data_IF_122754156561
#
_entry.id   IF_122754156561
#
_cell.length_a   1.000
_cell.length_b   1.000
_cell.length_c   1.000
_cell.angle_alpha   90.00
_cell.angle_beta   90.00
_cell.angle_gamma   90.00
#
_symmetry.space_group_name_H-M   'P 1'
#
loop_
_entity.id
_entity.type
_entity.pdbx_description
1 polymer ?
#
# COMPACT_ATOMS: atom_id res chain seq x y z
N UNK A 1 10.26 5.85 14.33
CA UNK A 1 9.45 4.96 14.11
C UNK A 1 9.75 3.38 13.93
N UNK A 2 10.04 2.62 15.08
CA UNK A 2 10.50 1.35 15.42
C UNK A 2 9.80 0.49 15.10
N UNK A 3 9.79 -0.90 14.79
CA UNK A 3 9.23 -2.18 14.57
C UNK A 3 8.41 -2.68 15.19
N UNK A 4 8.53 -2.23 16.83
CA UNK A 4 7.35 -2.44 17.93
C UNK A 4 6.11 -1.40 17.50
N UNK A 5 6.72 -0.15 17.30
CA UNK A 5 5.41 0.79 16.92
C UNK A 5 4.28 0.32 15.86
N UNK A 6 5.28 0.21 15.00
CA UNK A 6 4.35 -0.40 13.47
C UNK A 6 3.48 -1.38 14.25
N UNK A 7 4.09 -2.65 14.72
CA UNK A 7 3.36 -3.38 15.10
C UNK A 7 2.14 -3.51 16.21
N UNK A 8 2.46 -2.12 16.75
CA UNK A 8 1.27 -1.65 17.75
C UNK A 8 -0.21 -0.73 17.13
N UNK A 9 -0.07 0.03 16.41
CA UNK A 9 -0.51 0.70 15.29
C UNK A 9 -1.20 -0.06 14.34
N UNK A 10 -0.42 -1.59 13.67
CA UNK A 10 -1.25 -2.42 12.50
C UNK A 10 -2.00 -3.39 12.99
N UNK A 11 -1.61 -4.01 14.85
CA UNK A 11 -2.36 -5.23 15.18
C UNK A 11 -3.82 -5.16 15.53
N UNK A 12 -4.12 -4.04 15.76
CA UNK A 12 -5.44 -3.57 15.98
C UNK A 12 -6.67 -3.98 15.16
N UNK A 13 -5.84 -4.15 13.90
CA UNK A 13 -6.86 -4.70 12.70
C UNK A 13 -5.95 -5.52 11.69
N UNK A 14 -4.94 -5.31 11.61
CA UNK A 14 -4.03 -6.40 10.39
C UNK A 14 -3.33 -7.79 11.43
N UNK A 15 -3.69 -8.54 10.41
CA UNK A 15 -2.69 -9.93 11.01
C UNK A 15 -1.54 -10.28 11.03
N UNK A 16 -0.61 -10.90 11.96
CA UNK A 16 0.25 -10.72 12.28
C UNK A 16 1.21 -10.96 10.70
N UNK A 17 1.00 -11.68 9.58
CA UNK A 17 1.20 -11.73 8.24
C UNK A 17 1.52 -10.39 7.56
N UNK A 18 0.44 -9.92 7.63
CA UNK A 18 0.60 -8.37 6.84
C UNK A 18 1.57 -7.55 7.69
N UNK A 19 1.67 -7.28 9.11
CA UNK A 19 2.79 -6.64 9.69
C UNK A 19 4.14 -7.45 9.31
N UNK A 20 4.64 -8.53 9.27
CA UNK A 20 5.77 -8.87 9.15
C UNK A 20 6.24 -8.16 7.77
N UNK A 21 5.27 -8.48 6.35
CA UNK A 21 5.67 -8.38 5.42
C UNK A 21 6.18 -6.13 5.39
N UNK A 22 5.15 -5.79 6.35
CA UNK A 22 5.24 -4.12 6.31
C UNK A 22 6.73 -3.98 6.75
N UNK A 23 7.02 -4.75 8.03
CA UNK A 23 8.25 -4.72 8.70
C UNK A 23 9.70 -4.91 7.93
N UNK A 24 9.31 -5.92 6.98
CA UNK A 24 10.22 -6.82 5.75
C UNK A 24 10.72 -5.72 4.86
N UNK A 25 9.39 -5.03 4.26
CA UNK A 25 9.74 -3.82 3.25
C UNK A 25 10.26 -2.65 3.70
N UNK A 26 9.57 -2.49 5.37
CA UNK A 26 10.54 -0.71 5.60
C UNK A 26 12.26 -1.31 5.95
N UNK A 27 12.79 -2.77 5.93
CA UNK A 27 14.43 -3.33 6.24
C UNK A 27 14.38 -3.14 7.91
N UNK A 28 13.23 -3.54 8.46
CA UNK A 28 13.27 -3.81 10.04
C UNK A 28 13.90 -4.82 10.02
N UNK A 29 14.48 -5.43 10.92
CA UNK A 29 14.83 -7.24 11.53
C UNK A 29 14.46 -6.96 12.73
N UNK A 30 14.28 -8.36 13.07
CA UNK A 30 14.19 -8.73 14.68
C UNK A 30 15.44 -8.58 15.11
N UNK A 31 15.81 -8.16 16.94
CA UNK A 31 17.30 -8.23 17.23
C UNK A 31 17.85 -9.07 17.39
N UNK A 32 17.51 -10.36 16.69
CA UNK A 32 18.69 -11.03 16.30
C UNK A 32 18.87 -11.22 14.54
N UNK A 33 18.78 -10.06 14.08
CA UNK A 33 19.55 -9.92 13.00
C UNK A 33 18.37 -10.62 11.80
N UNK A 34 17.52 -11.35 11.84
CA UNK A 34 16.74 -12.12 11.01
C UNK A 34 15.44 -11.42 10.95
N UNK A 35 14.62 -12.02 9.63
CA UNK A 35 13.41 -11.40 8.90
C UNK A 35 12.37 -11.55 9.93
N UNK A 36 11.35 -10.80 9.96
CA UNK A 36 10.29 -10.94 10.44
C UNK A 36 8.92 -11.84 9.91
N UNK A 37 8.57 -12.41 10.17
CA UNK A 37 7.33 -13.59 10.09
C UNK A 37 6.36 -13.28 11.00
N UNK A 38 5.35 -14.43 10.18
CA UNK A 38 3.97 -14.33 11.32
C UNK A 38 4.05 -14.74 12.90
N UNK A 39 5.14 -15.67 13.25
CA UNK A 39 5.49 -16.50 14.02
C UNK A 39 6.12 -15.43 14.99
N UNK A 40 6.82 -14.56 14.79
CA UNK A 40 8.06 -13.58 15.49
C UNK A 40 7.15 -12.89 15.74
N UNK A 41 6.10 -12.22 14.58
CA UNK A 41 5.50 -10.72 15.24
C UNK A 41 4.32 -11.67 16.25
N UNK A 42 3.69 -12.53 15.82
CA UNK A 42 3.00 -12.76 17.44
C UNK A 42 3.73 -13.14 18.68
N UNK A 43 5.16 -13.90 18.39
CA UNK A 43 5.92 -13.50 19.83
C UNK A 43 5.94 -12.28 20.11
N UNK A 44 6.63 -11.18 19.20
CA UNK A 44 6.89 -9.73 19.59
C UNK A 44 5.31 -9.36 20.18
N UNK A 45 3.82 -9.44 19.89
CA UNK A 45 3.17 -9.02 20.60
C UNK A 45 2.96 -9.54 21.78
N UNK A 46 3.02 -10.84 22.20
CA UNK A 46 2.63 -11.67 23.04
C UNK A 46 3.96 -11.18 24.53
N UNK A 47 5.00 -10.87 24.09
CA UNK A 47 6.19 -10.71 25.04
C UNK A 47 5.58 -8.63 24.85
N UNK A 48 5.16 -8.24 24.67
CA UNK A 48 4.66 -6.53 24.73
C UNK A 48 3.25 -6.55 25.03
N UNK A 49 2.82 -7.31 25.23
CA UNK A 49 1.39 -7.27 25.95
C UNK A 49 0.35 -6.77 24.64
N UNK A 50 0.45 -6.75 23.50
CA UNK A 50 -0.20 -6.09 22.54
C UNK A 50 -1.37 -6.91 22.03
N UNK A 51 -2.95 -6.31 22.19
CA UNK A 51 -3.49 -7.04 21.83
C UNK A 51 -3.48 -7.39 20.12
N UNK A 52 -4.19 -7.94 19.54
CA UNK A 52 -4.57 -8.43 18.09
C UNK A 52 -4.39 -9.75 17.18
N UNK A 53 -4.37 -10.04 16.29
CA UNK A 53 -4.70 -11.64 15.81
C UNK A 53 -3.85 -11.61 14.64
N UNK A 54 -3.92 -13.27 14.84
CA UNK A 54 -3.07 -14.13 13.70
C UNK A 54 -3.57 -13.78 11.99
N UNK A 55 -4.66 -13.71 11.85
CA UNK A 55 -5.30 -13.30 10.82
C UNK A 55 -6.39 -11.98 11.11
N UNK A 56 -6.24 -10.86 9.84
CA UNK A 56 -6.97 -10.13 9.61
C UNK A 56 -8.21 -10.14 9.34
N UNK A 57 -9.00 -9.48 10.40
CA UNK A 57 -10.71 -9.42 10.85
C UNK A 57 -11.30 -8.57 9.47
N UNK A 58 -11.81 -9.37 8.84
CA UNK A 58 -12.45 -8.59 7.30
C UNK A 58 -13.48 -7.53 8.14
N UNK A 59 -12.85 -5.90 8.02
CA UNK A 59 -13.57 -5.26 8.32
C UNK A 59 -14.79 -4.59 7.14
N UNK A 60 -15.91 -4.88 6.99
CA UNK A 60 -16.34 -4.14 6.16
C UNK A 60 -16.71 -3.00 5.57
N UNK A 61 -16.50 -1.82 6.37
CA UNK A 61 -16.33 -0.46 6.01
C UNK A 61 -15.38 0.11 5.84
N UNK A 62 -14.24 -1.16 5.39
CA UNK A 62 -12.72 -0.34 4.77
C UNK A 62 -12.18 -1.77 4.05
N UNK A 63 -12.26 -1.64 2.67
CA UNK A 63 -11.37 -2.21 1.48
C UNK A 63 -10.51 -1.99 1.20
N UNK A 64 -9.44 -2.90 0.99
CA UNK A 64 -8.40 -2.78 0.36
C UNK A 64 -8.37 -2.18 -1.22
N UNK A 65 -6.94 -1.35 -2.12
CA UNK A 65 -7.25 -1.13 -2.96
C UNK A 65 -7.66 -2.18 -3.93
N UNK A 66 -7.03 -3.46 -3.88
CA UNK A 66 -7.64 -4.54 -4.77
C UNK A 66 -8.96 -5.01 -4.73
N UNK A 67 -9.67 -4.71 -3.36
CA UNK A 67 -11.16 -5.11 -3.14
C UNK A 67 -11.56 -4.17 -3.68
N UNK A 68 -11.64 -2.41 -3.31
CA UNK A 68 -12.55 -2.03 -4.45
C UNK A 68 -12.12 -1.66 -6.05
N UNK A 69 -10.80 -1.85 -6.32
CA UNK A 69 -11.11 -2.78 -7.97
C UNK A 69 -12.36 -3.45 -8.30
N UNK A 70 -12.01 -4.63 -7.54
CA UNK A 70 -12.99 -5.70 -7.91
C UNK A 70 -14.58 -5.21 -7.45
N UNK A 71 -15.16 -4.12 -6.70
CA UNK A 71 -16.40 -3.78 -6.18
C UNK A 71 -16.52 -2.84 -7.55
N UNK A 72 -15.88 -2.12 -7.86
CA UNK A 72 -16.02 -1.00 -8.85
C UNK A 72 -15.92 -1.30 -10.29
N UNK A 73 -15.37 -2.91 -10.62
CA UNK A 73 -15.59 -3.06 -11.99
C UNK A 73 -14.16 -2.64 -12.36
N UNK A 74 -13.33 -2.05 -11.75
CA UNK A 74 -12.23 -1.65 -12.69
C UNK A 74 -11.10 -1.53 -12.79
N UNK A 75 -10.05 -1.20 -13.12
CA UNK A 75 -8.73 -2.03 -12.86
C UNK A 75 -8.06 -1.38 -11.94
N UNK A 76 -6.65 -2.00 -11.00
CA UNK A 76 -6.28 -1.75 -9.81
C UNK A 76 -5.40 -0.23 -10.04
N UNK A 77 -5.26 -0.03 -11.70
CA UNK A 77 -4.12 1.14 -11.30
C UNK A 77 -5.21 2.49 -11.58
N UNK A 78 -6.98 2.13 -12.49
CA UNK A 78 -7.72 3.40 -12.29
C UNK A 78 -8.67 3.69 -10.53
N UNK A 79 -8.14 2.86 -10.14
CA UNK A 79 -8.19 3.03 -8.33
C UNK A 79 -7.31 4.16 -8.16
N UNK A 80 -5.71 3.31 -8.25
CA UNK A 80 -4.40 4.45 -8.16
C UNK A 80 -4.73 5.89 -8.60
N UNK A 81 -4.72 5.97 -9.77
CA UNK A 81 -5.07 7.29 -10.50
C UNK A 81 -6.43 8.45 -9.91
N UNK A 82 -7.44 7.31 -9.22
CA UNK A 82 -8.50 8.13 -8.64
C UNK A 82 -7.99 8.90 -7.37
N UNK A 83 -6.87 8.40 -6.69
CA UNK A 83 -6.17 8.17 -5.26
C UNK A 83 -5.57 9.34 -5.64
N UNK A 84 -4.57 9.50 -6.33
CA UNK A 84 -3.76 10.26 -7.05
C UNK A 84 -4.04 12.03 -7.10
N UNK A 85 -5.46 11.67 -7.94
CA UNK A 85 -6.13 12.90 -8.68
C UNK A 85 -7.24 13.54 -7.00
N UNK A 86 -6.92 12.90 -5.82
CA UNK A 86 -7.27 13.38 -5.02
C UNK A 86 -9.22 12.74 -5.01
N UNK A 87 -9.39 11.93 -5.63
CA UNK A 87 -11.49 12.40 -5.76
C UNK A 87 -11.13 10.71 -4.73
N UNK A 88 -10.39 10.10 -4.37
CA UNK A 88 -10.60 9.26 -3.94
C UNK A 88 -9.84 8.90 -2.24
N UNK A 89 -10.83 9.36 -0.88
CA UNK A 89 -9.15 9.27 0.16
C UNK A 89 -8.97 7.57 0.48
N UNK A 90 -7.77 7.49 0.32
CA UNK A 90 -7.44 6.56 1.15
C UNK A 90 -6.72 6.60 1.66
N UNK A 91 -6.17 5.74 2.94
CA UNK A 91 -5.84 5.84 3.90
C UNK A 91 -4.67 5.14 4.28
N UNK A 92 -3.41 5.47 4.52
CA UNK A 92 -2.25 4.54 4.90
C UNK A 92 -1.99 4.51 6.17
N UNK A 93 -2.67 3.43 7.42
CA UNK A 93 -1.93 3.49 8.88
C UNK A 93 -0.47 3.68 9.27
N UNK A 94 0.39 3.36 7.95
CA UNK A 94 1.87 3.07 8.60
C UNK A 94 2.23 3.21 7.14
N UNK A 95 3.71 3.77 6.34
CA UNK A 95 4.40 3.93 5.49
C UNK A 95 4.30 2.96 5.10
N UNK A 96 4.37 2.43 3.28
CA UNK A 96 4.55 1.21 3.18
C UNK A 96 3.46 -0.16 3.27
N UNK A 97 2.18 0.15 4.44
CA UNK A 97 1.29 -0.76 4.95
C UNK A 97 0.31 -0.39 3.47
N UNK A 98 -0.85 -1.09 3.50
CA UNK A 98 -1.47 -1.72 2.11
C UNK A 98 -2.54 -0.56 2.06
N UNK A 99 -2.91 0.28 1.21
CA UNK A 99 -3.93 1.62 1.52
C UNK A 99 -5.51 0.80 1.30
N UNK A 100 -5.67 1.05 2.19
CA UNK A 100 -7.47 1.27 2.80
C UNK A 100 -8.63 1.87 2.00
N UNK A 101 -9.53 1.88 1.78
CA UNK A 101 -10.16 2.68 1.17
C UNK A 101 -11.31 2.47 1.83
N UNK A 102 -12.21 3.50 2.26
CA UNK A 102 -13.48 3.54 3.47
C UNK A 102 -14.59 3.77 2.26
N UNK A 103 -15.60 2.23 2.73
CA UNK A 103 -16.98 2.06 1.55
C UNK A 103 -17.82 3.08 1.83
N UNK A 104 -17.42 3.42 2.58
CA UNK A 104 -18.72 5.21 2.43
C UNK A 104 -18.23 6.30 1.47
N UNK A 105 -16.36 6.35 1.69
CA UNK A 105 -16.01 6.95 0.33
C UNK A 105 -16.61 6.27 -1.16
N UNK A 106 -16.40 4.97 -1.24
CA UNK A 106 -16.56 4.19 -2.30
C UNK A 106 -18.43 4.89 -2.62
N UNK A 107 -19.58 4.77 -1.83
CA UNK A 107 -20.79 4.94 -1.91
C UNK A 107 -20.68 6.59 -2.75
N UNK A 108 -19.78 7.44 -2.26
CA UNK A 108 -19.80 9.12 -2.63
C UNK A 108 -20.24 9.25 -4.38
N UNK A 109 -21.28 10.08 -4.33
CA UNK A 109 -21.98 10.43 -5.94
C UNK A 109 -20.92 10.72 -6.48
N UNK A 110 -19.64 11.49 -6.50
CA UNK A 110 -18.81 12.01 -7.32
C UNK A 110 -17.59 10.43 -7.85
N UNK A 111 -17.11 9.72 -7.10
CA UNK A 111 -17.11 8.40 -7.28
C UNK A 111 -17.56 7.58 -8.23
N UNK A 112 -19.05 7.81 -7.46
CA UNK A 112 -19.98 7.07 -8.84
C UNK A 112 -19.92 7.25 -10.11
N UNK A 113 -20.36 8.38 -10.20
CA UNK A 113 -20.23 9.49 -11.60
C UNK A 113 -19.02 9.04 -12.57
N UNK A 114 -17.71 8.94 -11.69
CA UNK A 114 -16.84 8.69 -12.57
C UNK A 114 -16.18 7.57 -12.70
N UNK A 115 -16.82 6.20 -12.32
CA UNK A 115 -16.91 5.33 -12.83
C UNK A 115 -18.05 4.42 -13.88
N UNK A 116 -19.15 5.17 -13.49
CA UNK A 116 -20.43 5.38 -14.49
C UNK A 116 -19.89 5.77 -15.74
N UNK A 117 -19.25 6.72 -15.80
CA UNK A 117 -18.47 7.67 -16.91
C UNK A 117 -17.60 6.91 -17.58
N UNK A 118 -16.44 6.24 -17.01
CA UNK A 118 -15.85 5.55 -16.97
C UNK A 118 -16.29 3.93 -17.69
N UNK A 119 -17.16 3.19 -17.24
CA UNK A 119 -17.83 2.24 -18.19
C UNK A 119 -18.43 2.67 -19.48
N UNK A 120 -19.01 3.70 -19.73
CA UNK A 120 -19.58 4.52 -20.56
C UNK A 120 -18.65 5.28 -21.75
N UNK A 121 -17.74 5.26 -21.53
CA UNK A 121 -16.73 6.49 -22.06
C UNK A 121 -15.41 5.42 -22.62
N UNK A 122 -14.84 4.50 -21.83
CA UNK A 122 -13.61 3.73 -21.21
C UNK A 122 -12.85 4.49 -21.36
N UNK A 123 -12.86 5.89 -21.30
CA UNK A 123 -11.65 7.45 -20.72
C UNK A 123 -12.00 7.73 -19.32
N UNK A 124 -10.76 7.58 -18.72
CA UNK A 124 -11.03 8.15 -17.06
C UNK A 124 -10.45 9.71 -17.65
N UNK A 125 -11.25 10.38 -17.44
CA UNK A 125 -10.76 12.06 -17.55
C UNK A 125 -11.09 12.59 -16.02
N UNK A 126 -9.80 12.67 -16.04
CA UNK A 126 -9.43 13.45 -14.26
C UNK A 126 -9.03 14.55 -14.52
N UNK A 127 -9.23 15.62 -13.98
CA UNK A 127 -8.77 17.24 -13.69
C UNK A 127 -7.50 16.45 -12.90
N UNK A 128 -6.42 17.21 -14.23
CA UNK A 128 -4.96 17.21 -12.82
C UNK A 128 -4.06 15.67 -13.15
N UNK A 129 -4.22 14.81 -13.78
CA UNK A 129 -2.91 13.53 -14.49
C UNK A 129 -2.14 13.64 -15.38
N UNK A 130 -1.61 14.69 -15.41
CA UNK A 130 -0.34 14.54 -16.43
C UNK A 130 0.65 13.57 -16.17
N UNK A 131 0.86 12.70 -17.30
CA UNK A 131 1.91 11.60 -17.23
C UNK A 131 3.22 11.63 -16.82
N UNK A 132 3.38 12.44 -15.40
CA UNK A 132 4.91 12.66 -15.42
C UNK A 132 5.63 11.24 -14.79
N UNK A 133 5.32 10.47 -14.60
CA UNK A 133 6.20 9.42 -13.86
C UNK A 133 7.10 8.54 -14.96
N UNK A 134 6.54 8.65 -16.01
CA UNK A 134 6.80 7.54 -17.53
C UNK A 134 8.21 8.48 -17.61
N UNK A 135 8.51 9.19 -17.22
CA UNK A 135 9.89 10.16 -18.31
C UNK A 135 11.44 9.33 -18.22
N UNK A 136 11.65 8.66 -16.60
CA UNK A 136 12.88 8.44 -16.42
C UNK A 136 13.69 7.26 -16.50
N UNK A 137 13.10 6.32 -17.70
CA UNK A 137 13.19 5.00 -18.18
C UNK A 137 14.78 4.85 -19.36
N UNK A 138 14.97 6.31 -19.62
CA UNK A 138 15.66 6.41 -20.70
C UNK A 138 17.32 7.44 -20.27
N UNK A 139 17.53 7.45 -18.59
CA UNK A 139 18.80 8.59 -18.95
C UNK A 139 20.15 7.65 -19.34
N UNK A 140 20.40 8.07 -20.34
CA UNK A 140 21.51 7.49 -21.52
C UNK A 140 22.40 7.26 -19.98
N UNK A 141 22.95 6.43 -19.71
CA UNK A 141 24.77 5.58 -19.28
C UNK A 141 25.31 6.59 -19.98
N UNK A 142 25.80 7.16 -20.44
CA UNK A 142 27.56 7.97 -20.69
C UNK A 142 28.19 6.73 -20.07
N UNK A 143 28.76 6.14 -20.63
CA UNK A 143 29.88 5.49 -20.32
C UNK A 143 31.13 6.04 -20.37
N UNK A 144 31.52 6.22 -19.08
CA UNK A 144 32.81 6.77 -18.81
C UNK A 144 33.57 5.95 -18.51
N UNK A 145 34.80 5.47 -19.56
CA UNK A 145 35.27 4.22 -19.08
C UNK A 145 36.65 4.90 -18.67
N UNK A 146 36.94 4.29 -17.45
CA UNK A 146 37.75 4.50 -16.56
C UNK A 146 38.32 3.62 -15.27
N UNK A 147 39.28 2.33 -15.47
CA UNK A 147 39.96 1.92 -14.18
C UNK A 147 40.84 0.75 -14.63
N UNK A 148 41.65 0.90 -15.90
CA UNK A 148 43.30 1.09 -15.04
C UNK A 148 43.49 -0.61 -14.11
N UNK A 149 43.88 -1.37 -14.71
CA UNK A 149 44.81 -2.78 -14.44
C UNK A 149 45.98 -2.21 -13.37
N UNK A 150 45.94 -2.66 -11.79
CA UNK A 150 47.11 -3.00 -10.89
C UNK A 150 46.90 -4.21 -10.24
N UNK A 151 47.28 -5.28 -10.66
CA UNK A 151 48.67 -5.51 -10.98
C UNK A 151 48.22 -7.43 -11.68
#
# INVERSE_FOLDING_TARGET
>A
MEALEIIRRMAVRYGDDQIASVLNRRGYSTGKGKRWNQTRVATARRNHSIAGQKRALHDPERVSLSETARICGVSHHTIQRLVEAGLLKCEQITPRAPWEVSRRDLDAEPIRSVIEGLHRTGKLILQGGCAEDQLALFTENQGDDNARYLE
#
